data_IF_954999725863
#
_entry.id   IF_954999725863
#
_cell.length_a   1.000
_cell.length_b   1.000
_cell.length_c   1.000
_cell.angle_alpha   90.00
_cell.angle_beta   90.00
_cell.angle_gamma   90.00
#
_symmetry.space_group_name_H-M   'P 1'
#
loop_
_entity.id
_entity.type
_entity.pdbx_description
1 polymer ?
#
# COMPACT_ATOMS: atom_id res chain seq x y z
N UNK A 1 18.74 -1.96 -45.09
CA UNK A 1 17.59 -1.97 -44.54
C UNK A 1 16.58 -2.58 -45.13
N UNK A 2 15.97 -3.96 -44.46
CA UNK A 2 16.03 -5.27 -46.03
C UNK A 2 15.30 -5.71 -45.95
N UNK A 3 13.79 -4.43 -45.97
CA UNK A 3 12.61 -4.13 -45.77
C UNK A 3 12.10 -3.96 -47.13
N UNK A 4 11.16 -4.64 -48.23
CA UNK A 4 10.69 -4.02 -49.26
C UNK A 4 9.47 -3.06 -48.97
N UNK A 5 10.33 -1.58 -48.88
CA UNK A 5 9.61 -0.55 -48.72
C UNK A 5 9.14 0.05 -50.23
N UNK A 6 7.99 0.26 -50.50
CA UNK A 6 7.74 0.79 -51.86
C UNK A 6 8.46 2.28 -52.14
N UNK A 7 9.22 2.11 -53.08
CA UNK A 7 9.87 3.93 -53.04
C UNK A 7 9.15 4.87 -52.87
N UNK A 8 7.67 5.01 -53.48
CA UNK A 8 6.71 6.26 -53.39
C UNK A 8 6.16 5.92 -51.93
N UNK A 9 6.49 5.41 -50.74
CA UNK A 9 6.03 5.30 -49.53
C UNK A 9 6.18 6.80 -48.83
N UNK A 10 4.99 7.22 -48.59
CA UNK A 10 5.82 8.46 -47.60
C UNK A 10 5.92 8.63 -46.07
N UNK A 11 7.10 9.10 -45.50
CA UNK A 11 8.00 8.87 -44.76
C UNK A 11 7.60 10.23 -43.81
N UNK A 12 7.17 9.36 -42.49
CA UNK A 12 6.47 10.58 -41.38
C UNK A 12 5.20 10.83 -41.50
N UNK A 13 5.20 12.08 -41.04
CA UNK A 13 3.57 12.56 -40.84
C UNK A 13 2.94 12.84 -42.10
N UNK A 14 1.51 12.49 -42.73
CA UNK A 14 0.72 13.10 -44.16
C UNK A 14 1.75 14.10 -44.37
N UNK A 15 2.11 15.27 -43.86
CA UNK A 15 2.14 16.52 -44.13
C UNK A 15 3.67 16.81 -44.61
N UNK A 16 4.63 15.47 -44.49
CA UNK A 16 6.04 15.75 -44.57
C UNK A 16 6.59 16.05 -46.37
N UNK A 17 5.56 15.59 -47.06
CA UNK A 17 5.39 14.99 -48.58
C UNK A 17 7.23 14.56 -48.84
N UNK A 18 7.84 14.07 -47.80
CA UNK A 18 8.99 13.14 -48.42
C UNK A 18 8.55 11.60 -48.73
N UNK A 19 9.14 11.00 -49.74
CA UNK A 19 8.90 9.87 -49.94
C UNK A 19 10.50 9.13 -49.78
N UNK A 20 10.04 7.15 -49.74
CA UNK A 20 11.60 6.49 -49.33
C UNK A 20 12.50 6.90 -50.50
N UNK A 21 11.80 7.06 -51.65
CA UNK A 21 13.41 7.25 -52.56
C UNK A 21 14.22 8.04 -52.02
N UNK A 22 13.95 9.02 -51.68
CA UNK A 22 14.85 10.30 -50.94
C UNK A 22 15.62 10.28 -50.45
N UNK A 23 15.58 8.96 -49.47
CA UNK A 23 16.80 8.58 -48.72
C UNK A 23 17.65 7.30 -49.29
N UNK A 24 17.61 6.66 -50.45
CA UNK A 24 18.65 6.02 -50.68
C UNK A 24 19.45 5.98 -51.10
N UNK A 25 20.04 7.05 -51.45
CA UNK A 25 21.87 7.48 -51.10
C UNK A 25 22.34 7.55 -49.48
N UNK A 26 21.21 7.78 -48.35
CA UNK A 26 21.87 7.62 -47.67
C UNK A 26 21.86 6.60 -46.71
N UNK A 27 21.04 5.70 -47.52
CA UNK A 27 20.72 4.07 -46.79
C UNK A 27 21.78 3.68 -47.19
N UNK A 28 22.59 3.52 -48.41
CA UNK A 28 23.75 3.39 -49.45
C UNK A 28 24.70 3.30 -48.67
N UNK A 29 24.81 4.47 -47.94
CA UNK A 29 26.29 5.42 -47.79
C UNK A 29 26.13 4.29 -45.91
N UNK A 30 25.19 3.55 -45.36
CA UNK A 30 25.27 2.58 -44.05
C UNK A 30 25.82 3.63 -43.07
N UNK A 31 25.42 5.00 -43.05
CA UNK A 31 25.68 5.85 -41.84
C UNK A 31 25.37 5.32 -40.52
N UNK A 32 25.59 5.55 -39.53
CA UNK A 32 25.28 4.90 -38.44
C UNK A 32 25.21 6.34 -37.47
N UNK A 33 23.95 6.36 -36.40
CA UNK A 33 23.20 7.53 -35.69
C UNK A 33 25.04 7.53 -34.81
N UNK A 34 24.93 8.40 -34.27
CA UNK A 34 26.11 8.85 -33.30
C UNK A 34 26.73 8.51 -31.80
N UNK A 35 25.06 8.03 -31.58
CA UNK A 35 24.99 7.54 -30.21
C UNK A 35 23.87 6.62 -30.12
N UNK A 36 24.27 5.52 -29.17
CA UNK A 36 23.59 4.67 -28.55
C UNK A 36 22.46 4.96 -27.61
N UNK A 37 20.74 5.34 -27.74
CA UNK A 37 20.05 6.12 -27.07
C UNK A 37 18.92 4.58 -26.19
N UNK A 38 18.56 5.12 -24.89
CA UNK A 38 17.47 4.35 -24.45
C UNK A 38 16.49 4.73 -25.18
N UNK A 39 15.28 3.74 -25.30
CA UNK A 39 14.08 4.13 -25.30
C UNK A 39 13.04 3.92 -23.97
N UNK A 40 12.19 5.35 -23.80
CA UNK A 40 11.54 4.83 -22.41
C UNK A 40 9.51 4.97 -23.02
N UNK A 41 9.02 4.52 -22.23
CA UNK A 41 7.58 5.08 -22.03
C UNK A 41 7.55 6.52 -21.87
N UNK A 42 6.79 7.05 -22.55
CA UNK A 42 6.26 8.38 -21.83
C UNK A 42 4.94 8.16 -20.98
N UNK A 43 4.20 9.35 -20.31
CA UNK A 43 3.20 8.83 -19.32
C UNK A 43 2.23 7.41 -19.82
N UNK A 44 1.56 7.19 -20.94
CA UNK A 44 1.18 5.87 -21.37
C UNK A 44 2.18 4.90 -21.30
N UNK A 45 1.93 3.76 -20.48
CA UNK A 45 2.83 2.92 -20.36
C UNK A 45 4.13 2.77 -19.64
N UNK A 46 4.40 3.75 -18.74
CA UNK A 46 5.13 4.30 -17.69
C UNK A 46 4.16 3.60 -16.27
N UNK A 47 5.23 2.50 -16.08
CA UNK A 47 4.94 1.51 -14.61
C UNK A 47 5.70 2.36 -13.24
N UNK A 48 5.32 1.82 -12.29
CA UNK A 48 5.73 2.13 -10.88
C UNK A 48 7.28 1.55 -10.61
N UNK A 49 8.53 2.44 -10.83
CA UNK A 49 9.73 1.86 -10.56
C UNK A 49 10.06 0.89 -10.05
N UNK A 50 10.75 0.07 -9.82
CA UNK A 50 11.20 -1.62 -9.49
C UNK A 50 11.96 -1.00 -7.82
N UNK A 51 12.48 -0.14 -8.08
CA UNK A 51 13.21 0.31 -6.63
C UNK A 51 12.42 1.49 -5.60
N UNK A 52 11.09 2.05 -6.43
CA UNK A 52 10.05 2.25 -5.64
C UNK A 52 9.39 1.58 -5.27
N UNK A 53 9.13 0.97 -5.69
CA UNK A 53 8.21 -0.48 -5.38
C UNK A 53 8.86 -1.46 -4.41
N UNK A 54 10.35 -2.05 -4.34
CA UNK A 54 11.05 -2.50 -3.54
C UNK A 54 11.15 -2.06 -2.27
N UNK A 55 11.34 -0.64 -1.97
CA UNK A 55 12.06 0.35 -0.96
C UNK A 55 10.40 0.11 -0.01
N UNK A 56 9.10 0.22 -1.21
CA UNK A 56 7.54 -0.34 -0.35
C UNK A 56 7.45 -1.73 -0.06
N UNK A 57 8.21 -2.62 -0.82
CA UNK A 57 8.01 -3.76 0.16
C UNK A 57 8.85 -3.96 1.08
N UNK A 58 10.46 -3.65 1.06
CA UNK A 58 11.35 -3.63 2.03
C UNK A 58 10.61 -2.93 3.70
N UNK A 59 9.46 -1.69 2.96
CA UNK A 59 9.17 -0.82 4.59
C UNK A 59 7.69 -2.02 5.02
N UNK A 60 7.24 -2.48 3.77
CA UNK A 60 5.63 -3.32 3.86
C UNK A 60 5.82 -4.89 4.76
N UNK A 61 6.94 -5.36 4.45
CA UNK A 61 7.38 -6.79 5.39
C UNK A 61 7.16 -6.84 6.65
N UNK A 62 8.21 -5.99 7.14
CA UNK A 62 8.60 -6.10 8.09
C UNK A 62 7.02 -5.46 9.89
N UNK A 63 6.80 -4.33 8.45
CA UNK A 63 5.43 -3.64 9.69
C UNK A 63 4.38 -5.28 9.12
N UNK A 64 4.35 -6.30 8.36
CA UNK A 64 2.72 -6.65 8.18
C UNK A 64 3.44 -7.90 9.51
N UNK A 65 4.77 -8.23 9.59
CA UNK A 65 5.36 -9.12 10.87
C UNK A 65 5.16 -8.83 12.01
N UNK A 66 5.12 -7.43 12.46
CA UNK A 66 5.07 -6.94 13.71
C UNK A 66 3.51 -6.24 13.55
N UNK A 67 2.56 -6.41 12.92
CA UNK A 67 1.07 -6.18 12.73
C UNK A 67 0.38 -7.12 13.61
N UNK A 68 0.95 -8.80 13.15
CA UNK A 68 0.88 -10.01 13.70
C UNK A 68 1.67 -9.91 14.90
N UNK A 69 2.80 -9.49 15.80
CA UNK A 69 3.11 -9.64 17.25
C UNK A 69 2.51 -8.64 17.86
N UNK A 70 3.00 -7.38 17.63
CA UNK A 70 3.27 -6.37 18.77
C UNK A 70 2.36 -4.94 17.65
N UNK A 71 1.46 -5.62 17.17
CA UNK A 71 0.59 -4.59 16.92
C UNK A 71 0.11 -2.69 17.12
N UNK A 72 0.08 -2.95 18.32
CA UNK A 72 -0.15 -1.29 19.08
C UNK A 72 0.90 -0.58 18.69
N UNK A 73 2.16 -0.64 18.79
CA UNK A 73 3.11 -0.04 17.87
C UNK A 73 3.25 0.71 16.81
N UNK A 74 2.34 -0.10 15.95
CA UNK A 74 2.64 0.14 14.80
C UNK A 74 1.14 1.04 13.64
N UNK A 75 0.57 1.41 15.16
CA UNK A 75 -1.09 1.95 14.39
C UNK A 75 -1.28 3.12 13.57
N UNK A 76 0.01 4.22 14.15
CA UNK A 76 0.28 5.95 13.58
C UNK A 76 0.81 5.70 12.39
N UNK A 77 1.76 4.51 11.88
CA UNK A 77 2.51 4.43 10.98
C UNK A 77 1.44 3.91 9.87
N UNK A 78 0.65 3.11 10.16
CA UNK A 78 -0.35 2.22 9.08
C UNK A 78 -1.60 3.58 8.91
N UNK A 79 -1.55 4.20 9.68
CA UNK A 79 -2.51 5.55 9.31
C UNK A 79 -1.55 6.49 8.12
N UNK A 80 -0.11 6.71 8.62
CA UNK A 80 0.54 7.48 8.32
C UNK A 80 0.91 6.86 6.79
N UNK A 81 1.00 5.57 6.38
CA UNK A 81 0.92 5.07 4.90
C UNK A 81 -0.26 5.05 4.27
N UNK A 82 -1.15 4.60 4.63
CA UNK A 82 -2.80 4.72 4.47
C UNK A 82 -3.10 6.55 3.76
N UNK A 83 -2.66 7.30 4.62
CA UNK A 83 -2.86 8.82 4.23
C UNK A 83 -1.84 9.30 3.01
N UNK A 84 -0.97 8.87 2.84
CA UNK A 84 0.45 9.11 2.32
C UNK A 84 0.30 8.58 0.78
N UNK A 85 -0.69 6.73 0.60
CA UNK A 85 -1.22 6.25 -0.34
C UNK A 85 -2.42 6.94 -0.78
N UNK A 86 -3.43 7.37 -0.54
CA UNK A 86 -4.40 8.34 -0.69
C UNK A 86 -3.93 9.85 -1.23
N UNK A 87 -2.98 10.14 -0.63
CA UNK A 87 -2.15 11.12 -1.03
C UNK A 87 -1.65 11.13 -2.62
N UNK A 88 -0.56 9.99 -2.72
CA UNK A 88 -0.43 10.03 -3.91
C UNK A 88 -1.05 9.28 -5.19
N UNK A 89 -2.39 8.54 -4.80
CA UNK A 89 -2.99 8.42 -6.00
C UNK A 89 -3.99 9.10 -6.28
N UNK A 90 -4.49 10.03 -5.52
CA UNK A 90 -5.20 11.39 -6.30
C UNK A 90 -4.19 12.17 -6.36
N UNK A 91 -2.94 12.54 -6.45
CA UNK A 91 -1.76 13.40 -7.14
C UNK A 91 -1.94 12.52 -8.52
N UNK A 92 -1.75 11.31 -8.32
CA UNK A 92 -1.46 10.34 -9.94
C UNK A 92 -3.09 10.65 -10.75
N UNK A 93 -4.27 10.47 -10.26
CA UNK A 93 -5.75 10.32 -10.40
C UNK A 93 -5.93 11.82 -11.12
N UNK A 94 -5.20 13.05 -10.50
CA UNK A 94 -5.04 14.02 -11.18
C UNK A 94 -4.50 14.37 -12.40
N UNK A 95 -2.84 14.27 -12.19
CA UNK A 95 -2.30 14.16 -13.39
C UNK A 95 -2.27 13.52 -14.77
N UNK A 96 -2.95 12.22 -14.85
CA UNK A 96 -3.23 11.42 -15.73
C UNK A 96 -4.90 11.39 -16.01
N UNK A 97 -5.79 12.42 -15.42
CA UNK A 97 -7.10 12.47 -15.40
C UNK A 97 -8.02 11.16 -15.26
N UNK A 98 -7.11 10.19 -15.00
CA UNK A 98 -7.51 8.71 -14.83
C UNK A 98 -8.30 8.08 -16.38
N UNK A 99 -7.31 7.93 -16.89
CA UNK A 99 -7.42 7.98 -18.33
C UNK A 99 -6.73 6.26 -18.48
N UNK A 100 -7.44 5.50 -18.87
CA UNK A 100 -7.04 4.08 -18.82
C UNK A 100 -5.61 3.36 -19.65
N UNK A 101 -5.27 4.17 -20.26
CA UNK A 101 -3.76 4.72 -21.35
C UNK A 101 -2.51 4.14 -20.19
N UNK A 102 -3.01 5.09 -19.00
CA UNK A 102 -2.23 5.53 -18.50
C UNK A 102 -1.98 5.01 -16.56
N UNK A 103 -3.01 3.59 -17.18
CA UNK A 103 -3.72 2.91 -15.70
C UNK A 103 -2.15 2.44 -15.05
N UNK A 104 -1.24 1.81 -15.62
CA UNK A 104 0.00 1.77 -15.00
C UNK A 104 0.80 2.90 -13.98
N UNK A 105 0.53 4.23 -14.05
CA UNK A 105 0.73 5.16 -13.15
C UNK A 105 0.70 5.44 -11.80
N UNK A 106 -0.95 5.20 -11.95
CA UNK A 106 -1.47 4.88 -10.88
C UNK A 106 -2.65 3.70 -10.44
N UNK A 107 -1.98 2.03 -11.17
CA UNK A 107 -2.43 0.87 -10.63
C UNK A 107 -2.71 0.69 -9.26
N UNK A 108 -4.20 0.63 -9.08
CA UNK A 108 -4.92 0.29 -7.04
C UNK A 108 -4.61 -1.13 -6.85
N UNK A 109 -3.99 -1.80 -7.08
CA UNK A 109 -3.34 -2.94 -6.27
C UNK A 109 -2.68 -3.07 -5.52
N UNK A 110 -1.85 -2.21 -5.26
CA UNK A 110 -1.01 -1.73 -4.48
C UNK A 110 -1.58 -1.78 -2.90
N UNK A 111 -2.57 -0.56 -3.15
CA UNK A 111 -3.20 -0.04 -1.68
C UNK A 111 -3.94 -1.13 -0.68
N UNK A 112 -3.89 -2.83 -1.25
CA UNK A 112 -4.55 -3.69 -0.80
C UNK A 112 -3.72 -3.45 0.59
N UNK A 113 -2.81 -3.69 0.91
CA UNK A 113 -1.81 -3.34 2.20
C UNK A 113 -2.02 -2.74 3.18
N UNK A 114 -2.10 -1.15 2.83
CA UNK A 114 -3.16 -0.30 3.21
C UNK A 114 -4.98 -0.11 4.05
N UNK A 115 -5.71 -1.39 3.21
CA UNK A 115 -6.80 -1.42 3.28
C UNK A 115 -6.78 -2.77 4.61
N UNK A 116 -5.80 -2.91 4.53
CA UNK A 116 -5.91 -4.30 5.40
C UNK A 116 -5.04 -3.74 7.15
N UNK A 117 -4.62 -3.00 6.45
CA UNK A 117 -3.45 -1.97 7.99
C UNK A 117 -5.10 -1.30 8.33
N UNK A 118 -5.24 -0.56 7.89
CA UNK A 118 -6.37 0.69 8.64
C UNK A 118 -8.09 -0.26 8.91
N UNK A 119 -8.39 -1.36 8.51
CA UNK A 119 -9.36 -2.41 8.91
C UNK A 119 -8.80 -2.73 10.11
N UNK A 120 -7.89 -3.68 10.49
CA UNK A 120 -7.43 -4.28 11.55
C UNK A 120 -7.18 -3.40 12.39
N UNK A 121 -7.02 -1.73 12.62
CA UNK A 121 -6.80 -0.78 13.29
C UNK A 121 -8.40 -0.24 13.64
N UNK A 122 -8.77 -0.04 12.96
CA UNK A 122 -10.55 -0.15 13.10
C UNK A 122 -11.18 -0.86 13.79
N UNK A 123 -11.08 -2.33 13.74
CA UNK A 123 -11.80 -3.00 14.79
C UNK A 123 -10.71 -3.64 16.18
N UNK A 124 -9.64 -3.00 15.90
CA UNK A 124 -8.94 -3.65 17.45
C UNK A 124 -9.01 -2.49 18.07
N UNK A 125 -9.50 -1.31 17.75
CA UNK A 125 -9.37 -0.12 18.77
C UNK A 125 -11.26 -0.04 19.19
N UNK A 126 -11.89 -0.59 18.00
CA UNK A 126 -13.59 -1.26 18.94
C UNK A 126 -13.39 -1.74 20.24
N UNK A 127 -12.85 -2.84 19.82
CA UNK A 127 -12.47 -3.94 20.74
C UNK A 127 -11.94 -3.77 22.02
N UNK A 128 -11.23 -2.68 21.92
CA UNK A 128 -10.50 -1.80 22.92
C UNK A 128 -11.24 -1.28 23.81
N UNK A 129 -12.05 -0.70 23.12
CA UNK A 129 -13.58 0.04 24.02
C UNK A 129 -14.57 -0.71 24.23
N UNK A 130 -14.82 -1.57 24.20
CA UNK A 130 -15.89 -2.51 24.43
C UNK A 130 -15.55 -3.30 25.92
N UNK A 131 -14.86 -3.83 25.89
CA UNK A 131 -13.57 -4.64 26.69
C UNK A 131 -13.37 -6.21 26.70
N UNK A 132 -13.08 -6.98 26.97
CA UNK A 132 -12.99 -8.34 26.58
C UNK A 132 -14.20 -8.86 26.50
N UNK A 133 -15.33 -8.84 27.26
CA UNK A 133 -16.39 -9.21 27.05
C UNK A 133 -17.85 -9.52 26.34
N UNK A 134 -17.26 -8.93 24.91
CA UNK A 134 -18.15 -8.77 23.69
C UNK A 134 -17.91 -9.92 23.08
N UNK A 135 -18.37 -10.88 23.00
CA UNK A 135 -18.78 -11.72 22.32
C UNK A 135 -20.21 -11.75 21.45
N UNK A 136 -19.91 -12.02 20.10
CA UNK A 136 -21.19 -12.30 19.27
C UNK A 136 -20.70 -11.22 18.09
N UNK A 137 -21.88 -11.09 16.99
CA UNK A 137 -21.67 -9.78 15.83
C UNK A 137 -22.01 -9.03 16.18
N UNK A 138 -21.11 -7.36 16.63
CA UNK A 138 -21.52 -6.04 16.87
C UNK A 138 -21.76 -5.46 15.15
N UNK A 139 -22.54 -5.19 14.54
CA UNK A 139 -22.85 -4.58 13.14
C UNK A 139 -21.91 -3.03 13.17
N UNK A 140 -20.88 -3.24 12.47
CA UNK A 140 -19.94 -2.05 12.45
C UNK A 140 -20.87 -0.17 12.35
N UNK A 141 -21.61 -0.69 12.06
CA UNK A 141 -22.45 0.91 12.32
C UNK A 141 -23.00 1.56 13.86
N UNK A 142 -23.78 0.22 14.53
CA UNK A 142 -23.51 0.19 16.57
C UNK A 142 -22.39 0.33 16.80
N UNK A 143 -21.32 -0.44 16.65
CA UNK A 143 -20.13 -0.07 17.58
C UNK A 143 -19.18 1.58 16.73
N UNK A 144 -19.71 1.75 15.92
CA UNK A 144 -19.68 3.22 15.93
C UNK A 144 -20.32 4.30 16.64
N UNK A 145 -21.78 3.96 16.09
CA UNK A 145 -23.26 4.91 16.62
C UNK A 145 -22.64 4.78 18.28
N UNK A 146 -22.47 3.50 18.96
CA UNK A 146 -22.02 3.74 20.26
C UNK A 146 -20.92 4.50 20.68
N UNK A 147 -20.54 4.32 20.09
CA UNK A 147 -18.95 5.12 20.37
C UNK A 147 -18.75 6.51 20.15
N UNK A 148 -19.72 6.96 19.21
CA UNK A 148 -20.02 8.42 18.72
C UNK A 148 -20.83 8.85 20.04
N UNK A 149 -22.20 8.18 20.32
CA UNK A 149 -23.13 8.65 21.42
C UNK A 149 -21.95 8.67 22.92
N UNK A 150 -21.26 7.93 23.14
CA UNK A 150 -19.94 7.98 24.25
C UNK A 150 -19.61 9.39 24.64
N UNK A 151 -19.12 10.05 23.26
CA UNK A 151 -18.71 11.83 22.62
C UNK A 151 -19.63 12.33 23.42
N UNK A 152 -20.33 12.59 22.29
CA UNK A 152 -21.00 13.80 21.77
C UNK A 152 -22.48 13.82 22.51
N UNK A 153 -23.26 12.90 23.10
CA UNK A 153 -23.88 12.45 24.24
C UNK A 153 -23.85 12.82 25.66
N UNK A 154 -22.89 12.52 26.09
CA UNK A 154 -22.51 12.87 27.17
C UNK A 154 -22.80 14.02 28.29
N UNK A 155 -22.35 15.07 27.15
CA UNK A 155 -22.19 16.85 27.25
C UNK A 155 -23.59 17.37 27.54
N UNK A 156 -24.86 15.94 27.77
CA UNK A 156 -26.18 16.57 27.88
C UNK A 156 -26.45 15.88 29.26
N UNK A 157 -27.12 16.75 29.97
CA UNK A 157 -27.49 15.53 31.93
C UNK A 157 -26.72 15.08 32.69
N UNK A 158 -25.61 15.35 32.82
CA UNK A 158 -25.82 15.59 34.59
C UNK A 158 -26.08 16.84 35.20
N UNK A 159 -27.18 17.56 34.94
CA UNK A 159 -28.05 17.91 35.79
C UNK A 159 -27.55 17.22 37.38
N UNK A 160 -27.25 18.40 38.24
CA UNK A 160 -27.06 18.16 39.38
C UNK A 160 -28.06 17.66 39.86
N UNK A 161 -28.48 16.32 40.63
CA UNK A 161 -30.07 16.40 41.32
C UNK A 161 -29.47 16.67 42.74
N UNK A 162 -29.79 17.83 43.07
CA UNK A 162 -30.36 18.41 44.12
C UNK A 162 -30.55 17.87 45.60
N UNK A 163 -29.75 16.72 46.06
CA UNK A 163 -30.62 16.17 47.00
C UNK A 163 -30.38 16.57 48.23
N UNK A 164 -31.69 17.42 48.27
CA UNK A 164 -32.00 18.31 49.24
C UNK A 164 -32.48 17.97 50.73
N UNK A 165 -31.27 16.94 51.56
CA UNK A 165 -31.27 16.60 53.10
C UNK A 165 -32.83 15.64 53.43
N UNK A 166 -33.10 15.70 54.27
CA UNK A 166 -32.29 16.70 55.41
C UNK A 166 -31.93 15.37 56.65
N UNK A 167 -31.58 15.39 58.20
CA UNK A 167 -30.56 14.99 58.99
C UNK A 167 -30.74 13.44 59.94
N UNK A 168 -29.86 13.04 60.10
CA UNK A 168 -29.54 12.96 61.94
C UNK A 168 -30.51 12.04 62.54
N UNK A 169 -30.34 10.98 62.91
CA UNK A 169 -31.15 10.32 64.46
C UNK A 169 -30.15 8.85 64.56
N UNK A 170 -29.89 8.60 65.67
CA UNK A 170 -29.68 7.12 65.70
C UNK A 170 -29.71 6.35 66.30
N UNK A 171 -29.78 4.83 65.97
CA UNK A 171 -29.61 3.87 66.31
C UNK A 171 -28.73 2.76 65.73
N UNK A 172 -27.53 2.00 66.02
CA UNK A 172 -27.37 1.65 67.32
C UNK A 172 -28.40 -0.14 67.65
N UNK A 173 -27.34 -0.84 68.17
CA UNK A 173 -27.95 -2.51 68.26
C UNK A 173 -27.61 -3.15 67.12
N UNK A 174 -26.94 -4.39 67.26
CA UNK A 174 -25.86 -5.12 67.66
C UNK A 174 -25.70 -6.26 67.16
N UNK A 175 -24.64 -7.33 67.29
CA UNK A 175 -24.48 -8.77 68.00
C UNK A 175 -24.52 -9.10 66.52
N UNK A 176 -23.64 -10.42 66.24
CA UNK A 176 -23.10 -11.58 67.35
C UNK A 176 -21.64 -11.79 66.69
N UNK A 177 -20.74 -12.08 67.42
CA UNK A 177 -19.66 -12.57 67.08
C UNK A 177 -19.02 -13.68 68.12
N UNK A 178 -19.24 -14.75 67.18
CA UNK A 178 -18.75 -16.14 67.69
C UNK A 178 -18.96 -16.83 66.44
N UNK A 179 -18.52 -18.76 66.50
CA UNK A 179 -16.95 -19.47 67.13
C UNK A 179 -17.11 -20.52 65.60
N UNK A 180 -15.54 -20.39 65.08
CA UNK A 180 -14.48 -21.57 65.58
C UNK A 180 -14.33 -22.66 64.55
N UNK A 181 -13.40 -22.80 64.94
CA UNK A 181 -12.80 -24.16 64.33
C UNK A 181 -14.03 -25.45 64.18
N UNK A 182 -13.58 -26.59 62.94
CA UNK A 182 -12.55 -26.93 62.12
C UNK A 182 -12.49 -28.54 62.33
N UNK A 183 -12.36 -29.12 61.30
CA UNK A 183 -12.07 -30.77 61.19
C UNK A 183 -10.92 -31.08 59.92
N UNK A 184 -10.06 -31.74 60.49
CA UNK A 184 -9.11 -32.33 59.25
C UNK A 184 -9.51 -33.90 58.98
N UNK A 185 -9.60 -34.25 57.84
CA UNK A 185 -9.13 -35.39 56.98
C UNK A 185 -8.50 -35.59 55.74
N UNK A 186 -7.89 -36.62 55.95
CA UNK A 186 -6.99 -37.31 55.04
C UNK A 186 -7.50 -38.04 54.16
N UNK A 187 -7.37 -38.90 53.18
CA UNK A 187 -7.16 -40.15 52.98
C UNK A 187 -6.59 -40.22 51.30
N UNK A 188 -5.71 -41.08 50.94
CA UNK A 188 -5.20 -41.72 49.85
C UNK A 188 -5.20 -41.31 48.69
N UNK A 189 -3.50 -41.07 47.93
CA UNK A 189 -3.18 -42.42 47.59
C UNK A 189 -3.49 -42.55 45.85
N UNK A 190 -3.19 -42.23 45.02
CA UNK A 190 -2.83 -43.00 43.61
C UNK A 190 -1.37 -43.02 43.14
N UNK A 191 -0.82 -44.15 42.92
CA UNK A 191 0.67 -44.03 42.62
C UNK A 191 1.76 -44.75 41.59
N UNK A 192 1.67 -44.02 40.75
CA UNK A 192 2.87 -44.15 39.18
C UNK A 192 4.13 -43.45 39.21
N UNK A 193 5.17 -42.98 39.67
CA UNK A 193 6.25 -44.31 39.67
C UNK A 193 6.48 -44.54 37.73
N UNK A 194 8.01 -44.18 37.46
CA UNK A 194 8.19 -44.39 36.91
C UNK A 194 10.08 -43.81 37.54
N UNK A 195 10.88 -44.66 37.68
CA UNK A 195 12.06 -43.96 37.96
C UNK A 195 13.18 -43.78 36.91
N UNK A 196 14.21 -43.40 36.79
CA UNK A 196 15.46 -43.71 36.44
C UNK A 196 17.10 -43.10 36.40
N UNK A 197 17.25 -42.98 37.72
CA UNK A 197 18.67 -42.47 37.93
C UNK A 197 19.59 -41.43 36.42
N UNK A 198 20.88 -40.93 36.87
CA UNK A 198 22.27 -40.84 38.10
C UNK A 198 22.60 -39.13 37.74
N UNK A 199 23.52 -38.58 37.93
CA UNK A 199 24.64 -38.62 39.49
C UNK A 199 25.09 -37.34 39.55
N UNK A 200 26.39 -37.00 40.76
CA UNK A 200 26.15 -36.83 41.58
C UNK A 200 26.61 -35.56 42.12
N UNK A 201 26.46 -34.76 43.38
CA UNK A 201 26.96 -33.66 43.76
C UNK A 201 28.27 -33.63 44.76
N UNK A 202 29.23 -33.03 45.02
CA UNK A 202 29.82 -32.89 46.32
C UNK A 202 29.68 -31.27 47.20
N UNK A 203 28.97 -31.42 47.89
CA UNK A 203 29.46 -30.18 49.31
C UNK A 203 30.26 -28.81 49.27
N UNK A 204 29.71 -27.82 49.25
CA UNK A 204 30.48 -27.08 51.04
C UNK A 204 29.65 -26.54 51.77
N UNK A 205 29.39 -26.89 53.30
CA UNK A 205 28.90 -26.74 54.30
C UNK A 205 29.43 -25.20 54.77
N UNK A 206 28.13 -24.72 55.61
CA UNK A 206 28.58 -23.55 56.74
C UNK A 206 29.00 -22.12 56.77
N UNK A 207 28.72 -21.83 57.75
CA UNK A 207 28.39 -21.06 58.63
C UNK A 207 27.96 -19.73 58.46
N UNK A 208 27.59 -19.04 59.39
CA UNK A 208 26.36 -19.38 60.85
C UNK A 208 25.72 -18.09 61.67
N UNK A 209 24.90 -18.66 62.74
CA UNK A 209 24.48 -16.73 63.31
C UNK A 209 23.15 -16.28 63.01
N UNK A 210 22.25 -16.38 63.93
CA UNK A 210 21.21 -15.60 64.92
C UNK A 210 21.93 -14.38 65.59
N UNK A 211 21.58 -13.24 66.52
CA UNK A 211 20.02 -12.91 66.31
C UNK A 211 20.09 -11.23 66.83
N UNK A 212 18.98 -11.11 66.30
CA UNK A 212 18.08 -9.70 67.17
C UNK A 212 16.68 -9.68 66.81
N UNK A 213 15.65 -9.27 67.62
CA UNK A 213 14.25 -9.24 67.65
C UNK A 213 14.54 -7.43 67.97
N UNK A 214 13.71 -6.46 67.32
CA UNK A 214 13.18 -5.31 67.35
C UNK A 214 11.70 -5.19 67.25
N UNK A 215 10.90 -5.07 67.88
CA UNK A 215 9.38 -4.68 67.36
C UNK A 215 9.16 -3.41 67.56
N UNK A 216 9.30 -2.59 66.23
CA UNK A 216 8.83 -1.17 65.89
C UNK A 216 7.23 -1.31 65.56
N UNK A 217 6.40 -0.84 66.39
CA UNK A 217 5.17 -0.49 66.13
C UNK A 217 4.71 0.50 64.75
N UNK A 218 4.79 0.26 63.57
CA UNK A 218 4.67 1.32 62.67
C UNK A 218 3.16 1.95 62.62
N UNK A 219 3.47 2.96 62.57
CA UNK A 219 2.30 4.14 62.50
C UNK A 219 1.20 3.75 61.13
N UNK A 220 -0.12 3.93 61.72
CA UNK A 220 -1.10 3.35 60.90
C UNK A 220 -0.71 4.29 59.81
N UNK A 221 -0.76 3.29 58.33
CA UNK A 221 -1.26 5.13 57.28
C UNK A 221 -2.23 5.55 56.91
N UNK A 222 -2.16 6.74 57.35
CA UNK A 222 -3.01 7.86 56.89
C UNK A 222 -3.55 7.54 55.55
N UNK A 223 -4.81 7.24 55.07
CA UNK A 223 -5.83 6.83 53.91
C UNK A 223 -5.57 8.14 52.84
N UNK A 224 -4.64 8.37 51.94
CA UNK A 224 -4.63 8.89 50.47
C UNK A 224 -5.55 9.68 50.46
N UNK A 225 -5.77 10.79 49.90
CA UNK A 225 -6.68 11.56 49.24
C UNK A 225 -6.78 10.57 47.61
N UNK A 226 -6.85 9.13 47.50
CA UNK A 226 -7.25 8.55 46.00
C UNK A 226 -8.48 9.11 45.12
N UNK A 227 -8.20 9.52 43.66
CA UNK A 227 -8.74 9.19 42.65
C UNK A 227 -8.85 10.42 41.46
N UNK A 228 -8.76 11.70 42.30
CA UNK A 228 -9.38 12.73 41.28
C UNK A 228 -8.57 12.84 39.80
N UNK A 229 -7.39 12.38 40.11
CA UNK A 229 -6.21 12.31 38.51
C UNK A 229 -6.81 11.01 37.57
N UNK A 230 -7.57 10.14 37.84
CA UNK A 230 -7.93 9.05 36.91
C UNK A 230 -9.08 9.32 36.47
N UNK A 231 -10.05 9.93 36.26
CA UNK A 231 -11.07 10.41 35.36
C UNK A 231 -10.68 10.92 34.53
N UNK A 232 -9.66 12.20 34.59
CA UNK A 232 -9.05 13.20 33.16
C UNK A 232 -8.40 12.47 32.57
N UNK A 233 -7.67 11.27 32.81
CA UNK A 233 -6.61 10.31 31.78
C UNK A 233 -7.63 9.41 31.83
N UNK A 234 -8.90 8.82 31.97
CA UNK A 234 -9.63 8.06 31.51
C UNK A 234 -10.19 8.85 29.73
N UNK A 235 -10.68 9.83 30.39
CA UNK A 235 -11.50 11.04 28.88
C UNK A 235 -10.46 11.24 27.83
N UNK A 236 -9.05 11.44 28.00
CA UNK A 236 -8.15 11.65 27.26
C UNK A 236 -8.09 10.44 26.04
N UNK A 237 -8.37 8.99 27.38
CA UNK A 237 -7.41 8.10 26.50
C UNK A 237 -8.78 8.07 25.74
N UNK A 238 -10.32 8.00 25.86
CA UNK A 238 -10.84 7.76 24.76
C UNK A 238 -11.19 8.56 24.00
N UNK A 239 -10.64 10.07 23.98
CA UNK A 239 -11.29 10.79 23.06
C UNK A 239 -10.18 10.80 22.05
N UNK A 240 -8.65 9.84 22.08
CA UNK A 240 -7.98 9.75 21.64
C UNK A 240 -7.78 8.51 20.87
N UNK A 241 -8.90 7.55 20.98
CA UNK A 241 -9.19 6.05 20.46
C UNK A 241 -10.27 6.72 19.22
N UNK A 242 -11.50 7.73 19.62
CA UNK A 242 -12.31 7.71 18.81
C UNK A 242 -11.78 8.29 17.72
N UNK A 243 -10.61 9.56 17.93
CA UNK A 243 -10.41 10.10 16.64
C UNK A 243 -9.36 9.09 15.86
N UNK A 244 -9.10 7.79 16.26
CA UNK A 244 -7.75 6.96 15.33
C UNK A 244 -9.21 6.39 14.46
N UNK A 245 -10.59 5.80 15.63
CA UNK A 245 -11.78 5.09 14.61
C UNK A 245 -12.06 5.71 13.27
N UNK A 246 -12.20 6.85 13.75
CA UNK A 246 -12.68 8.29 12.74
C UNK A 246 -11.96 8.08 11.88
N UNK A 247 -10.15 8.00 11.95
CA UNK A 247 -9.95 8.47 10.64
C UNK A 247 -9.65 6.85 10.03
N UNK A 248 -9.41 5.87 11.11
CA UNK A 248 -9.44 4.72 10.03
C UNK A 248 -10.94 4.64 9.47
N UNK A 249 -12.01 5.00 9.73
CA UNK A 249 -12.98 4.45 8.98
C UNK A 249 -13.09 5.50 7.38
N UNK A 250 -12.86 7.06 7.84
CA UNK A 250 -12.18 7.55 6.44
C UNK A 250 -11.27 7.02 5.40
N UNK A 251 -10.33 6.75 6.41
CA UNK A 251 -8.56 6.53 5.16
C UNK A 251 -9.17 5.06 4.61
N UNK A 252 -9.73 4.00 5.45
CA UNK A 252 -10.61 2.74 4.72
C UNK A 252 -11.28 3.27 3.56
N UNK A 253 -12.93 4.40 3.95
CA UNK A 253 -13.50 4.72 2.57
C UNK A 253 -12.52 5.24 1.39
N UNK A 254 -11.87 6.21 1.62
CA UNK A 254 -10.59 6.94 0.51
C UNK A 254 -9.99 5.73 -0.28
N UNK A 255 -9.47 4.71 0.95
CA UNK A 255 -8.86 3.42 -0.38
C UNK A 255 -9.91 2.89 -0.96
N UNK A 256 -10.90 2.33 -0.23
CA UNK A 256 -11.97 1.52 -1.19
C UNK A 256 -12.49 2.14 -2.64
N UNK A 257 -12.33 3.70 -1.89
CA UNK A 257 -13.39 4.57 -3.29
C UNK A 257 -11.85 4.59 -4.50
N UNK A 258 -10.78 4.69 -4.33
CA UNK A 258 -9.94 4.97 -5.22
C UNK A 258 -9.84 3.33 -5.87
N UNK A 259 -10.18 2.42 -5.13
CA UNK A 259 -9.87 0.89 -5.94
C UNK A 259 -10.88 0.97 -6.95
N UNK A 260 -12.21 1.18 -6.06
CA UNK A 260 -13.60 1.00 -7.09
C UNK A 260 -13.32 2.05 -8.24
N UNK A 261 -12.85 3.12 -8.20
CA UNK A 261 -12.61 4.19 -9.18
C UNK A 261 -11.64 3.10 -10.24
N UNK A 262 -10.14 2.88 -9.81
CA UNK A 262 -9.01 2.22 -10.48
C UNK A 262 -10.12 1.04 -11.07
N UNK A 263 -10.79 0.34 -10.90
CA UNK A 263 -11.49 -0.51 -11.52
C UNK A 263 -12.40 -0.61 -12.41
N UNK A 264 -13.11 0.48 -12.28
CA UNK A 264 -14.26 1.18 -13.02
C UNK A 264 -13.38 2.00 -14.68
N UNK A 265 -11.98 2.22 -14.61
CA UNK A 265 -11.47 2.80 -15.45
C UNK A 265 -10.92 1.72 -15.96
N UNK A 266 -10.06 0.82 -15.34
CA UNK A 266 -9.68 -0.17 -15.92
C UNK A 266 -10.55 -1.14 -16.87
N UNK A 267 -11.77 -1.43 -16.39
CA UNK A 267 -13.18 -2.31 -17.12
C UNK A 267 -13.39 -1.02 -18.35
N UNK A 268 -13.64 0.18 -18.29
CA UNK A 268 -13.78 0.92 -19.39
C UNK A 268 -12.55 0.82 -20.42
N UNK A 269 -11.45 0.85 -20.16
CA UNK A 269 -9.58 0.68 -21.11
C UNK A 269 -10.31 -0.29 -22.16
N UNK A 270 -10.81 -1.38 -20.99
CA UNK A 270 -11.06 -3.12 -21.85
C UNK A 270 -12.00 -3.03 -22.37
N UNK A 271 -12.78 -2.01 -22.89
CA UNK A 271 -13.74 -1.75 -24.04
C UNK A 271 -13.12 -1.25 -25.37
N UNK A 272 -12.06 -0.43 -25.17
CA UNK A 272 -12.06 0.48 -26.07
C UNK A 272 -9.89 -0.14 -26.45
N UNK A 273 -9.96 -1.43 -25.83
CA UNK A 273 -8.88 -2.34 -25.97
C UNK A 273 -7.97 -2.05 -27.53
N UNK A 274 -8.22 -1.89 -28.26
CA UNK A 274 -8.14 -1.75 -29.63
C UNK A 274 -7.88 -0.49 -30.44
N UNK A 275 -8.40 0.25 -29.53
CA UNK A 275 -7.84 1.58 -29.85
C UNK A 275 -6.57 2.50 -29.21
N UNK A 276 -5.85 1.70 -28.16
CA UNK A 276 -5.14 1.52 -27.31
C UNK A 276 -3.78 1.63 -27.75
N UNK A 277 -3.33 2.94 -27.85
CA UNK A 277 -1.52 3.05 -28.12
C UNK A 277 -1.06 4.13 -26.91
N UNK A 278 0.56 3.45 -26.98
CA UNK A 278 1.78 4.21 -25.87
C UNK A 278 2.72 4.97 -26.98
N UNK A 279 2.70 6.23 -26.12
CA UNK A 279 4.17 7.26 -26.72
C UNK A 279 5.52 6.30 -25.93
N UNK A 280 6.03 6.26 -26.99
CA UNK A 280 7.55 5.59 -26.70
C UNK A 280 8.54 6.81 -27.06
N UNK A 281 9.50 7.41 -26.23
CA UNK A 281 10.30 8.44 -26.62
C UNK A 281 11.78 8.26 -26.28
N UNK A 282 12.26 8.62 -27.57
CA UNK A 282 13.90 8.66 -27.58
C UNK A 282 14.93 9.63 -27.25
N UNK A 283 16.25 10.24 -26.92
CA UNK A 283 16.58 11.47 -27.17
C UNK A 283 17.25 11.17 -29.29
N UNK A 284 17.26 9.66 -29.28
CA UNK A 284 18.09 9.74 -30.73
C UNK A 284 16.81 10.36 -32.17
N UNK A 285 15.49 10.64 -31.42
CA UNK A 285 14.06 11.16 -32.24
C UNK A 285 14.36 12.54 -32.05
N UNK A 286 15.61 13.03 -31.36
CA UNK A 286 15.67 14.65 -31.26
C UNK A 286 16.01 14.72 -33.22
N UNK A 287 15.45 16.30 -33.12
CA UNK A 287 15.79 17.28 -34.15
C UNK A 287 15.84 16.46 -35.41
N UNK A 288 15.06 17.00 -36.36
CA UNK A 288 14.64 17.19 -37.70
C UNK A 288 14.44 15.72 -37.91
N UNK A 289 14.37 14.62 -36.99
CA UNK A 289 13.72 13.17 -37.17
C UNK A 289 12.17 13.19 -37.35
N UNK A 290 11.74 12.45 -38.29
CA UNK A 290 10.23 12.45 -39.39
C UNK A 290 9.90 11.02 -39.29
N UNK A 291 10.62 9.91 -39.06
CA UNK A 291 10.41 8.91 -38.69
C UNK A 291 11.41 7.87 -38.43
N UNK A 292 10.53 6.83 -37.72
CA UNK A 292 11.86 5.66 -37.28
C UNK A 292 11.45 4.23 -37.73
N UNK A 293 12.65 3.91 -39.11
CA UNK A 293 12.11 2.27 -39.06
C UNK A 293 12.67 1.43 -38.02
N UNK A 294 11.81 0.54 -38.08
CA UNK A 294 12.51 -0.88 -36.95
C UNK A 294 13.13 -2.17 -37.62
N UNK A 295 13.63 -3.40 -36.89
CA UNK A 295 13.89 -4.43 -38.18
C UNK A 295 12.72 -5.13 -38.12
N UNK A 296 11.84 -4.95 -37.89
CA UNK A 296 10.12 -5.80 -38.41
C UNK A 296 9.31 -4.81 -39.65
N UNK A 297 10.37 -3.95 -40.21
CA UNK A 297 9.70 -2.90 -41.36
C UNK A 297 8.66 -2.12 -41.68
N UNK A 298 8.55 -2.27 -39.84
CA UNK A 298 7.16 -1.24 -39.87
C UNK A 298 8.01 0.15 -39.77
N UNK A 299 7.54 1.71 -40.07
CA UNK A 299 7.91 2.91 -39.85
C UNK A 299 6.83 3.41 -39.14
N UNK A 300 7.42 4.09 -37.76
CA UNK A 300 6.77 4.85 -37.31
C UNK A 300 6.74 6.19 -37.03
N UNK A 301 5.93 7.21 -37.36
CA UNK A 301 6.04 8.73 -37.34
C UNK A 301 6.57 9.26 -36.24
N UNK A 302 7.53 9.74 -36.45
CA UNK A 302 8.01 10.98 -35.07
C UNK A 302 6.84 12.11 -34.69
N UNK A 303 7.17 12.06 -33.44
CA UNK A 303 5.84 13.45 -32.98
C UNK A 303 6.86 14.12 -32.03
N UNK A 304 6.88 15.24 -32.03
CA UNK A 304 8.47 15.78 -31.42
C UNK A 304 7.34 16.63 -29.82
N UNK A 305 7.99 15.92 -28.59
CA UNK A 305 7.66 16.20 -27.23
C UNK A 305 7.98 17.53 -26.98
N UNK A 306 7.82 18.45 -27.10
CA UNK A 306 7.85 19.71 -27.34
C UNK A 306 8.53 20.84 -25.83
N UNK A 307 7.53 19.78 -24.96
CA UNK A 307 8.06 20.03 -23.27
C UNK A 307 9.13 19.47 -23.07
N UNK A 308 9.83 18.24 -23.16
CA UNK A 308 10.68 17.30 -22.33
C UNK A 308 11.65 17.69 -24.08
N UNK A 309 11.84 18.06 -25.23
CA UNK A 309 12.72 18.17 -26.14
C UNK A 309 13.43 17.06 -26.70
N UNK A 310 12.12 16.03 -26.80
CA UNK A 310 12.65 14.65 -27.21
C UNK A 310 11.82 14.31 -28.46
N UNK A 311 12.33 13.39 -29.69
CA UNK A 311 11.03 13.18 -29.74
C UNK A 311 10.50 11.66 -29.43
N UNK A 312 8.88 11.27 -29.86
CA UNK A 312 8.83 10.54 -29.64
C UNK A 312 7.74 9.65 -30.73
N UNK A 313 7.78 8.20 -30.69
CA UNK A 313 6.75 7.65 -31.83
C UNK A 313 5.72 6.88 -30.73
N UNK A 314 4.14 6.40 -31.66
CA UNK A 314 3.35 5.71 -31.18
C UNK A 314 3.51 4.56 -31.34
N UNK A 315 2.91 3.18 -30.40
CA UNK A 315 3.20 1.92 -30.40
C UNK A 315 2.05 1.12 -30.30
N UNK A 316 2.09 0.36 -30.49
CA UNK A 316 0.72 -0.48 -30.12
C UNK A 316 0.15 -0.76 -28.38
N UNK A 317 -0.87 -0.49 -28.05
CA UNK A 317 -1.21 -0.63 -26.84
C UNK A 317 -1.12 -1.88 -25.93
N UNK A 318 -1.26 -3.33 -27.09
CA UNK A 318 -1.58 -4.34 -27.03
C UNK A 318 -0.91 -4.78 -25.37
N UNK A 319 -0.09 -4.37 -24.82
CA UNK A 319 1.16 -4.37 -23.60
C UNK A 319 0.02 -3.65 -21.97
N UNK A 320 -0.65 -2.32 -22.60
CA UNK A 320 -1.54 -1.86 -22.14
C UNK A 320 -2.55 -2.77 -21.80
N UNK A 321 -3.07 -2.99 -22.68
CA UNK A 321 -4.95 -3.75 -22.84
C UNK A 321 -4.07 -5.23 -21.88
N UNK A 322 -3.12 -6.13 -21.71
CA UNK A 322 -2.88 -6.98 -21.15
C UNK A 322 -2.60 -6.27 -19.05
N UNK A 323 -2.32 -5.41 -19.28
CA UNK A 323 -2.02 -4.45 -17.84
C UNK A 323 -3.60 -4.07 -17.32
N UNK A 324 -4.24 -3.71 -17.83
CA UNK A 324 -5.51 -3.21 -17.74
C UNK A 324 -6.79 -4.34 -17.51
N UNK A 325 -6.42 -5.82 -17.66
CA UNK A 325 -7.15 -6.85 -17.84
C UNK A 325 -6.60 -7.84 -16.22
N UNK A 326 -5.24 -7.12 -16.26
CA UNK A 326 -5.09 -7.88 -15.10
C UNK A 326 -5.00 -6.71 -14.02
N UNK A 327 -5.03 -5.38 -13.78
CA UNK A 327 -5.44 -4.64 -12.99
C UNK A 327 -6.58 -4.93 -12.62
N UNK A 328 -7.78 -5.19 -13.48
CA UNK A 328 -9.27 -5.00 -13.44
C UNK A 328 -9.57 -6.16 -12.66
N UNK A 329 -8.92 -7.63 -12.64
CA UNK A 329 -8.90 -8.72 -12.57
C UNK A 329 -8.69 -8.58 -11.02
N UNK A 330 -7.09 -8.97 -10.77
CA UNK A 330 -6.48 -8.34 -9.31
C UNK A 330 -6.93 -7.01 -8.89
N UNK A 331 -7.90 -6.36 -9.06
CA UNK A 331 -8.62 -5.49 -8.67
C UNK A 331 -9.96 -5.81 -7.77
N UNK A 332 -10.61 -6.57 -8.78
CA UNK A 332 -11.88 -7.62 -8.18
C UNK A 332 -11.64 -8.39 -7.39
N UNK A 333 -10.07 -9.40 -7.59
CA UNK A 333 -10.23 -10.01 -6.78
C UNK A 333 -9.49 -9.13 -5.16
N UNK A 334 -8.49 -8.26 -5.10
CA UNK A 334 -8.42 -7.28 -4.14
C UNK A 334 -9.64 -7.17 -3.49
N UNK A 335 -10.82 -6.49 -3.65
CA UNK A 335 -12.11 -5.90 -3.26
C UNK A 335 -12.95 -7.22 -2.45
N UNK A 336 -12.67 -8.74 -3.26
CA UNK A 336 -13.31 -9.67 -2.62
C UNK A 336 -12.48 -10.22 -1.75
N UNK A 337 -10.98 -10.31 -1.30
CA UNK A 337 -10.32 -10.86 -0.19
C UNK A 337 -10.73 -9.57 0.54
N UNK A 338 -10.95 -8.39 0.56
CA UNK A 338 -11.05 -7.10 1.69
C UNK A 338 -12.82 -7.61 2.02
N UNK A 339 -13.49 -7.84 1.28
CA UNK A 339 -15.05 -7.98 1.81
C UNK A 339 -14.74 -9.85 2.74
N UNK A 340 -14.29 -10.53 2.36
CA UNK A 340 -13.47 -11.97 3.58
C UNK A 340 -12.73 -11.25 4.48
N UNK A 341 -11.99 -10.75 4.45
CA UNK A 341 -11.27 -10.23 5.91
C UNK A 341 -12.20 -9.55 6.58
N UNK A 342 -12.82 -8.58 6.28
CA UNK A 342 -13.99 -7.71 6.59
C UNK A 342 -15.32 -8.10 7.24
N UNK A 343 -15.50 -9.81 6.53
CA UNK A 343 -16.73 -10.60 7.64
C UNK A 343 -15.79 -11.48 8.06
N UNK A 344 -14.64 -11.91 8.69
CA UNK A 344 -13.65 -12.76 9.36
C UNK A 344 -13.72 -12.04 10.68
N UNK A 345 -13.23 -10.39 10.34
CA UNK A 345 -13.21 -9.64 12.04
C UNK A 345 -14.82 -9.18 11.99
N UNK A 346 -15.61 -9.32 11.32
CA UNK A 346 -16.87 -8.97 11.64
C UNK A 346 -17.83 -10.15 12.50
N UNK A 347 -17.23 -11.74 11.95
CA UNK A 347 -17.87 -12.40 12.48
C UNK A 347 -17.16 -13.66 13.71
N UNK A 348 -15.68 -13.55 13.33
CA UNK A 348 -15.14 -14.16 13.87
C UNK A 348 -14.77 -13.79 15.98
N UNK A 349 -14.83 -14.35 16.60
CA UNK A 349 -14.51 -14.36 18.25
C UNK A 349 -13.23 -13.56 18.51
N UNK A 350 -13.29 -12.73 19.23
CA UNK A 350 -12.44 -12.32 19.97
C UNK A 350 -11.13 -13.51 20.22
N UNK A 351 -11.37 -14.41 21.20
CA UNK A 351 -10.84 -15.46 21.34
C UNK A 351 -10.46 -16.62 20.76
N UNK A 352 -10.93 -16.49 19.27
CA UNK A 352 -10.97 -17.71 18.11
C UNK A 352 -9.33 -17.86 18.30
N UNK A 353 -8.60 -18.91 18.07
CA UNK A 353 -7.53 -19.32 17.94
C UNK A 353 -7.51 -20.68 17.00
N UNK A 354 -6.53 -20.44 16.02
CA UNK A 354 -6.52 -21.91 14.73
C UNK A 354 -5.24 -22.16 14.98
N UNK A 355 -4.68 -23.09 15.39
CA UNK A 355 -3.09 -23.62 15.67
C UNK A 355 -2.37 -22.66 16.37
N UNK A 356 -2.81 -22.44 17.32
CA UNK A 356 -2.85 -21.08 18.22
C UNK A 356 -2.85 -19.68 17.98
N UNK A 357 -2.95 -19.36 16.48
CA UNK A 357 -2.96 -18.44 16.38
C UNK A 357 -4.55 -17.51 16.30
N UNK A 358 -4.82 -16.24 16.40
CA UNK A 358 -5.75 -15.65 16.63
C UNK A 358 -6.47 -15.21 15.13
N UNK A 359 -7.46 -15.81 15.11
CA UNK A 359 -8.49 -15.63 13.64
C UNK A 359 -8.95 -14.46 13.40
N UNK A 360 -8.95 -13.57 14.20
CA UNK A 360 -9.30 -12.49 14.24
C UNK A 360 -8.53 -11.23 13.64
N UNK A 361 -7.61 -11.13 12.50
CA UNK A 361 -6.55 -10.37 11.55
C UNK A 361 -6.96 -10.82 10.28
N UNK A 362 -6.87 -9.47 9.48
CA UNK A 362 -7.19 -9.19 8.23
C UNK A 362 -6.09 -10.02 7.50
N UNK A 363 -6.05 -11.30 7.11
CA UNK A 363 -4.85 -12.36 7.13
C UNK A 363 -5.05 -12.40 4.88
N UNK A 364 -6.00 -12.01 4.60
CA UNK A 364 -5.85 -12.43 3.05
C UNK A 364 -5.59 -11.12 2.27
N UNK A 365 -5.88 -9.91 2.52
CA UNK A 365 -4.82 -8.58 2.23
C UNK A 365 -3.84 -8.51 2.79
N UNK A 366 -3.33 -8.78 4.16
CA UNK A 366 -1.82 -8.62 4.08
C UNK A 366 -0.95 -9.38 3.32
N UNK A 367 -1.36 -10.68 3.15
CA UNK A 367 -0.31 -11.44 2.51
C UNK A 367 -0.54 -11.39 1.04
N UNK A 368 -1.62 -11.47 0.43
CA UNK A 368 -1.81 -11.09 -0.88
C UNK A 368 -1.33 -9.79 -1.56
N UNK A 369 -1.37 -8.94 -0.64
CA UNK A 369 -0.23 -7.19 -0.34
C UNK A 369 1.01 -7.63 -0.85
N UNK A 370 1.70 -8.79 -0.25
CA UNK A 370 2.75 -8.32 -0.04
C UNK A 370 3.42 -9.58 -1.25
N UNK A 371 2.32 -10.15 -2.13
CA UNK A 371 2.49 -11.07 -3.09
C UNK A 371 2.25 -10.00 -4.43
N UNK A 372 1.86 -9.06 -4.31
CA UNK A 372 1.79 -7.97 -5.39
C UNK A 372 2.52 -6.91 -5.41
N UNK A 373 3.50 -6.92 -4.43
CA UNK A 373 4.27 -5.88 -4.21
C UNK A 373 5.60 -6.82 -4.71
N UNK A 374 5.84 -8.05 -4.81
CA UNK A 374 7.04 -9.04 -4.73
C UNK A 374 6.83 -9.05 -6.57
N UNK A 375 5.49 -9.30 -7.17
CA UNK A 375 4.92 -9.44 -8.39
C UNK A 375 5.36 -7.87 -9.29
N UNK A 376 4.90 -7.16 -8.74
CA UNK A 376 5.23 -5.73 -9.24
C UNK A 376 7.06 -5.44 -9.34
N UNK A 377 7.55 -5.62 -8.26
CA UNK A 377 9.33 -5.59 -8.03
C UNK A 377 9.76 -6.56 -9.61
N UNK A 378 8.82 -7.86 -9.91
CA UNK A 378 9.61 -8.65 -10.90
C UNK A 378 9.29 -8.15 -12.39
N UNK A 379 7.85 -7.63 -12.13
CA UNK A 379 7.65 -7.51 -13.60
C UNK A 379 8.22 -5.61 -14.00
N UNK A 380 8.76 -4.86 -12.70
CA UNK A 380 8.97 -3.05 -12.73
C UNK A 380 10.64 -3.57 -13.46
N UNK A 381 11.57 -5.03 -13.33
CA UNK A 381 12.58 -5.43 -13.34
C UNK A 381 12.80 -5.52 -14.95
N UNK A 382 11.53 -6.65 -15.32
CA UNK A 382 11.33 -7.35 -17.00
C UNK A 382 11.09 -5.87 -17.55
N UNK A 383 10.15 -5.02 -17.30
CA UNK A 383 9.99 -3.80 -18.25
C UNK A 383 11.24 -2.96 -18.57
N UNK A 384 11.83 -3.12 -16.92
CA UNK A 384 13.17 -1.58 -17.41
C UNK A 384 14.21 -2.85 -18.03
N UNK A 385 14.24 -3.38 -18.30
CA UNK A 385 14.98 -4.59 -19.09
C UNK A 385 14.50 -5.18 -20.45
N UNK A 386 13.52 -4.91 -21.12
CA UNK A 386 13.52 -5.19 -22.44
C UNK A 386 12.91 -3.78 -23.10
N UNK A 387 12.94 -4.18 -24.33
CA UNK A 387 12.23 -2.89 -25.33
C UNK A 387 10.38 -3.39 -25.46
N UNK A 388 9.53 -2.59 -25.46
CA UNK A 388 7.97 -3.18 -26.05
C UNK A 388 8.39 -4.16 -27.33
N UNK A 389 6.95 -4.97 -27.14
CA UNK A 389 7.05 -6.24 -28.37
C UNK A 389 7.01 -5.24 -29.84
N UNK A 390 6.86 -5.01 -30.09
CA UNK A 390 6.81 -4.44 -31.81
C UNK A 390 8.04 -3.21 -32.03
N UNK A 391 9.05 -3.23 -31.02
CA UNK A 391 10.58 -2.62 -31.14
C UNK A 391 11.22 -3.31 -31.46
N UNK A 392 12.51 -3.25 -32.40
CA UNK A 392 13.73 -3.86 -32.32
C UNK A 392 15.12 -3.26 -31.34
N UNK A 393 16.29 -3.72 -31.20
CA UNK A 393 17.23 -2.94 -30.94
C UNK A 393 17.98 -2.08 -31.71
N UNK A 394 17.71 -2.72 -33.18
CA UNK A 394 18.69 -2.00 -34.47
C UNK A 394 17.05 -1.18 -34.93
N UNK A 395 17.39 0.09 -35.30
CA UNK A 395 16.30 1.06 -35.60
C UNK A 395 17.63 1.81 -36.82
N UNK A 396 16.22 2.18 -37.92
CA UNK A 396 16.72 3.29 -38.99
C UNK A 396 15.85 5.05 -38.32
N UNK A 397 16.83 6.10 -38.72
CA UNK A 397 16.09 7.30 -38.19
C UNK A 397 16.24 7.89 -39.50
N UNK A 398 14.89 8.34 -39.70
CA UNK A 398 14.50 8.85 -41.65
C UNK A 398 14.66 10.73 -40.59
N UNK A 399 15.13 11.77 -41.35
CA UNK A 399 15.64 12.85 -40.78
C UNK A 399 15.67 13.84 -41.85
N UNK A 400 14.32 14.75 -41.97
CA UNK A 400 15.12 15.61 -43.24
C UNK A 400 14.83 17.32 -42.54
N UNK A 401 16.36 17.43 -42.62
CA UNK A 401 16.86 19.11 -42.15
C UNK A 401 16.26 19.85 -43.52
N UNK A 402 15.20 21.12 -43.16
CA UNK A 402 14.27 22.09 -43.57
C UNK A 402 15.31 23.11 -43.83
N UNK A 403 16.33 23.40 -42.92
CA UNK A 403 17.44 24.22 -44.28
C UNK A 403 18.07 23.89 -45.10
N UNK A 404 18.41 22.59 -45.44
CA UNK A 404 19.19 22.23 -46.65
C UNK A 404 17.91 21.71 -47.34
N UNK A 405 16.93 20.94 -47.47
CA UNK A 405 15.84 20.05 -47.82
C UNK A 405 16.55 18.63 -47.95
N UNK A 406 17.94 18.42 -47.21
CA UNK A 406 17.96 17.19 -47.48
C UNK A 406 17.57 15.56 -46.53
N UNK A 407 17.12 14.95 -47.11
CA UNK A 407 16.04 13.79 -46.52
C UNK A 407 17.72 12.37 -46.23
N UNK A 408 17.93 12.32 -44.97
CA UNK A 408 19.10 11.59 -44.33
C UNK A 408 18.51 10.23 -44.05
N UNK A 409 19.57 9.26 -43.44
CA UNK A 409 18.79 7.90 -42.63
C UNK A 409 20.22 7.84 -41.55
N UNK A 410 20.05 8.14 -40.31
CA UNK A 410 20.95 6.87 -40.04
C UNK A 410 20.55 5.77 -39.26
N UNK A 411 21.55 4.52 -39.08
CA UNK A 411 21.11 3.30 -38.35
C UNK A 411 21.59 3.56 -37.36
N UNK A 412 20.24 3.30 -36.43
CA UNK A 412 20.76 3.56 -34.45
C UNK A 412 20.83 2.17 -33.86
N UNK A 413 21.13 2.10 -32.69
CA UNK A 413 21.17 1.04 -31.56
C UNK A 413 20.13 1.88 -31.04
N UNK A 414 19.24 1.58 -29.71
CA UNK A 414 18.42 1.51 -29.20
C UNK A 414 17.99 0.60 -28.01
N UNK A 415 18.36 1.03 -26.69
CA UNK A 415 18.11 -0.01 -25.21
C UNK A 415 16.87 0.33 -24.74
N UNK A 416 17.00 -0.64 -23.46
CA UNK A 416 15.60 -0.76 -23.08
C UNK A 416 15.77 0.56 -22.03
N UNK A 417 14.72 0.94 -21.56
CA UNK A 417 14.61 1.87 -20.53
C UNK A 417 15.22 1.66 -19.28
N UNK A 418 15.70 1.42 -18.83
CA UNK A 418 16.79 0.76 -17.80
C UNK A 418 15.91 1.51 -16.38
N UNK A 419 16.50 1.67 -15.47
CA UNK A 419 15.54 2.25 -14.19
C UNK A 419 16.05 3.60 -14.56
N UNK A 420 16.41 4.43 -14.99
CA UNK A 420 16.19 6.33 -15.77
C UNK A 420 15.26 6.10 -16.13
N UNK A 421 14.90 5.29 -17.53
CA UNK A 421 14.02 5.80 -18.36
C UNK A 421 12.37 5.07 -17.79
N UNK A 422 12.45 4.23 -17.06
CA UNK A 422 10.81 3.88 -15.77
C UNK A 422 11.00 5.41 -14.99
N UNK A 423 12.07 5.98 -14.38
CA UNK A 423 11.72 6.71 -13.37
C UNK A 423 11.15 8.35 -14.20
N UNK A 424 11.90 8.10 -14.97
CA UNK A 424 11.19 9.08 -16.03
C UNK A 424 10.00 9.32 -16.69
N UNK A 425 9.45 7.68 -17.27
CA UNK A 425 8.51 8.06 -17.23
C UNK A 425 7.31 8.01 -16.59
N UNK A 426 7.68 7.26 -15.76
CA UNK A 426 6.46 7.43 -14.47
C UNK A 426 6.52 8.75 -13.58
N UNK A 427 7.53 9.32 -13.43
CA UNK A 427 7.62 10.81 -12.71
C UNK A 427 7.10 11.72 -13.57
N UNK A 428 6.64 11.92 -14.93
CA UNK A 428 6.58 12.65 -16.13
C UNK A 428 4.89 12.09 -15.96
N UNK A 429 4.41 11.10 -15.85
CA UNK A 429 2.74 10.71 -15.17
C UNK A 429 2.26 10.92 -14.06
N UNK A 430 3.30 11.20 -13.37
CA UNK A 430 3.08 11.53 -11.83
C UNK A 430 2.66 12.90 -11.51
N UNK A 431 3.57 13.56 -11.93
CA UNK A 431 3.29 15.13 -12.03
C UNK A 431 2.95 15.73 -13.18
N UNK A 432 2.55 15.30 -14.16
CA UNK A 432 2.11 15.90 -15.63
C UNK A 432 1.02 17.31 -14.74
N UNK A 433 0.04 16.96 -13.76
CA UNK A 433 -0.55 18.06 -13.20
C UNK A 433 -0.11 19.27 -12.86
N UNK A 434 1.27 19.49 -12.46
CA UNK A 434 1.98 20.76 -11.88
C UNK A 434 2.47 21.01 -12.77
N UNK A 435 2.39 21.09 -14.28
CA UNK A 435 2.53 22.50 -15.26
C UNK A 435 4.24 22.51 -15.37
N UNK A 436 3.88 24.15 -15.23
CA UNK A 436 5.26 24.59 -14.88
C UNK A 436 5.87 24.40 -13.79
N UNK A 437 5.75 23.72 -13.05
CA UNK A 437 6.71 23.73 -12.14
C UNK A 437 7.25 21.99 -12.33
N UNK A 438 7.26 21.49 -13.57
CA UNK A 438 7.67 20.28 -13.75
C UNK A 438 8.03 19.85 -14.83
N UNK A 439 9.06 19.95 -15.80
CA UNK A 439 9.45 20.23 -17.10
C UNK A 439 10.28 19.00 -17.88
N UNK A 440 10.23 17.84 -16.52
CA UNK A 440 10.63 15.91 -17.20
C UNK A 440 12.12 15.95 -16.71
#
# INVERSE_FOLDING_TARGET
>A
MDCAIAPNTTIGSPKSEVQYWQFQVSLDQHANCTETTYLRPDIAGSILPWPYTLAWLLIHIPLVLIRVARWEKVQMLSLFLAAVSIASFTQAYSSTQRRPEEILVWSPLTVILDVGAVMQLFFLVVESSKGENVNGFVPLWGAFAELMAAIFGRGRGRTRTEVRGPPESDALINQVKSEVQGTTTQVENVRASHDTQDQPSPNRTNDAAAPAAVSSVAPMPMPMPISINTEENSYKQLRGKAIIVTLSALLFSGLVAIQTMGLASAIQGLRSREELTSSWCSPMFQSFAIAVGDGNCAIHPVHPSASKGIGCITLSGRQQAGWLAGTAAGTAVSLALQLADLLVLALVESAAKWRGVKMRRPWATMFAGIVVLVVYVVYGVVNASRLPGDMTERVWVFRQEPSLGIATVCRGTITPPGVRGSIMGWTDGFLSSWGRAYFG
#
